data_IF_358677584172
#
_entry.id   IF_358677584172
#
_cell.length_a   1.000
_cell.length_b   1.000
_cell.length_c   1.000
_cell.angle_alpha   90.00
_cell.angle_beta   90.00
_cell.angle_gamma   90.00
#
_symmetry.space_group_name_H-M   'P 1'
#
loop_
_entity.id
_entity.type
_entity.pdbx_description
1 polymer ?
#
# COMPACT_ATOMS: atom_id res chain seq x y z
N UNK A 1 -18.64 12.07 -11.76
CA UNK A 1 -17.25 11.16 -11.70
C UNK A 1 -16.55 11.70 -12.73
N UNK A 2 -15.15 10.88 -12.25
CA UNK A 2 -13.64 11.20 -13.06
C UNK A 2 -14.08 11.15 -14.50
N UNK A 3 -13.51 11.06 -15.71
CA UNK A 3 -13.43 11.42 -16.69
C UNK A 3 -13.06 9.52 -17.28
N UNK A 4 -11.92 9.33 -16.38
CA UNK A 4 -10.92 7.97 -16.35
C UNK A 4 -11.29 7.07 -15.00
N UNK A 5 -11.99 6.39 -15.06
CA UNK A 5 -11.81 5.31 -13.69
C UNK A 5 -10.45 4.95 -13.23
N UNK A 6 -10.74 5.08 -11.72
CA UNK A 6 -9.28 4.32 -11.80
C UNK A 6 -9.11 3.06 -10.92
N UNK A 7 -7.93 2.51 -10.89
CA UNK A 7 -7.56 1.23 -11.23
C UNK A 7 -8.45 0.33 -9.66
N UNK A 8 -8.67 -1.17 -9.90
CA UNK A 8 -8.44 -2.01 -8.27
C UNK A 8 -7.62 -2.01 -7.97
N UNK A 9 -7.83 -2.40 -6.59
CA UNK A 9 -6.77 -2.33 -5.90
C UNK A 9 -5.92 -4.10 -6.32
N UNK A 10 -6.76 -5.11 -6.67
CA UNK A 10 -5.88 -6.00 -6.97
C UNK A 10 -5.37 -6.39 -8.70
N UNK A 11 -5.29 -4.91 -8.91
CA UNK A 11 -4.41 -4.26 -10.22
C UNK A 11 -3.19 -3.75 -9.72
N UNK A 12 -3.04 -3.31 -8.28
CA UNK A 12 -1.89 -2.45 -7.31
C UNK A 12 -0.69 -3.34 -8.07
N UNK A 13 -0.44 -4.48 -7.81
CA UNK A 13 1.25 -5.42 -7.59
C UNK A 13 1.50 -5.57 -9.63
N UNK A 14 0.49 -5.47 -10.35
CA UNK A 14 0.64 -5.60 -11.48
C UNK A 14 1.33 -4.30 -11.82
N UNK A 15 0.69 -3.01 -11.39
CA UNK A 15 1.08 -1.94 -12.04
C UNK A 15 2.04 -1.01 -11.44
N UNK A 16 2.51 -1.57 -10.33
CA UNK A 16 3.21 -1.11 -9.42
C UNK A 16 4.89 -2.12 -10.28
N UNK A 17 4.59 -3.09 -10.62
CA UNK A 17 5.80 -4.00 -11.17
C UNK A 17 5.89 -2.99 -12.89
N UNK A 18 4.76 -3.13 -13.13
CA UNK A 18 5.03 -1.90 -14.23
C UNK A 18 5.75 0.07 -14.65
N UNK A 19 5.56 -0.04 -12.97
CA UNK A 19 6.32 1.20 -12.81
C UNK A 19 4.92 2.66 -13.10
N UNK A 20 3.81 1.78 -13.41
CA UNK A 20 2.54 2.42 -13.66
C UNK A 20 1.97 3.55 -12.13
N UNK A 21 2.57 2.95 -11.25
CA UNK A 21 2.17 3.40 -9.49
C UNK A 21 3.56 3.24 -9.39
N UNK A 22 3.80 5.06 -8.36
CA UNK A 22 4.98 4.79 -7.67
C UNK A 22 4.36 5.05 -6.11
N UNK A 23 3.19 5.31 -5.97
CA UNK A 23 2.70 5.78 -4.40
C UNK A 23 1.25 5.25 -3.77
N UNK A 24 1.58 4.44 -3.07
CA UNK A 24 -0.16 4.16 -2.37
C UNK A 24 -0.34 4.77 -0.88
N UNK A 25 -1.39 5.52 -1.08
CA UNK A 25 -2.28 5.98 0.55
C UNK A 25 -3.23 5.17 0.87
N UNK A 26 -3.18 4.73 1.51
CA UNK A 26 -4.28 3.08 2.61
C UNK A 26 -5.04 3.91 3.43
N UNK A 27 -6.49 3.71 3.27
CA UNK A 27 -6.63 4.26 4.72
C UNK A 27 -7.46 3.37 4.85
N UNK A 28 -7.34 2.54 6.21
CA UNK A 28 -8.36 1.77 6.93
C UNK A 28 -8.22 0.56 5.70
N UNK A 29 -7.75 -0.01 4.98
CA UNK A 29 -7.47 -1.34 4.51
C UNK A 29 -5.93 -2.07 4.84
N UNK A 30 -5.95 -3.12 4.81
CA UNK A 30 -4.84 -4.19 4.77
C UNK A 30 -5.11 -5.13 3.64
N UNK A 31 -4.38 -4.48 2.64
CA UNK A 31 -3.89 -5.00 1.60
C UNK A 31 -2.85 -6.43 1.87
N UNK A 32 -2.37 -6.57 2.93
CA UNK A 32 -1.42 -7.30 2.80
C UNK A 32 -1.86 -8.97 3.97
N UNK A 33 -2.74 -8.78 4.59
CA UNK A 33 -4.18 -9.50 5.28
C UNK A 33 -5.20 -9.70 3.89
N UNK A 34 -5.44 -9.07 3.35
CA UNK A 34 -6.68 -9.58 2.59
C UNK A 34 -6.94 -9.89 1.18
N UNK A 35 -5.85 -9.88 0.32
CA UNK A 35 -5.44 -10.65 -1.24
C UNK A 35 -4.84 -11.63 -1.20
N UNK A 36 -5.26 -12.36 -2.05
CA UNK A 36 -5.44 -13.69 -2.40
C UNK A 36 -3.94 -14.04 -2.96
N UNK A 37 -2.93 -12.92 -3.54
CA UNK A 37 -1.40 -12.66 -3.74
C UNK A 37 -0.56 -12.43 -3.34
N UNK A 38 -0.43 -12.56 -2.12
CA UNK A 38 0.18 -12.05 -0.75
C UNK A 38 2.04 -12.08 -1.35
N UNK A 39 2.05 -13.14 -1.77
CA UNK A 39 3.76 -12.64 -2.32
C UNK A 39 3.81 -11.19 -3.64
N UNK A 40 2.88 -11.15 -4.48
CA UNK A 40 2.41 -9.96 -5.45
C UNK A 40 2.41 -8.82 -4.52
N UNK A 41 1.58 -8.51 -3.70
CA UNK A 41 1.45 -7.34 -3.13
C UNK A 41 2.83 -6.78 -2.05
N UNK A 42 3.43 -8.04 -1.49
CA UNK A 42 4.59 -7.42 -0.58
C UNK A 42 5.75 -7.04 -1.75
N UNK A 43 5.65 -7.44 -2.72
CA UNK A 43 6.68 -7.34 -3.69
C UNK A 43 6.40 -5.47 -4.10
N UNK A 44 5.41 -5.68 -4.34
CA UNK A 44 4.43 -4.50 -4.91
C UNK A 44 5.16 -2.93 -3.58
N UNK A 45 4.83 -3.82 -2.68
CA UNK A 45 4.88 -2.45 -1.49
C UNK A 45 6.96 -2.19 -1.35
N UNK A 46 7.67 -3.35 -1.91
CA UNK A 46 8.87 -3.25 -1.97
C UNK A 46 9.47 -1.87 -2.74
N UNK A 47 8.42 -2.30 -3.76
CA UNK A 47 9.04 -1.39 -5.09
C UNK A 47 8.25 0.23 -5.16
N UNK A 48 7.47 0.15 -4.31
CA UNK A 48 6.35 1.23 -3.98
C UNK A 48 7.40 2.35 -3.49
N UNK A 49 7.27 3.55 -4.11
CA UNK A 49 8.52 4.56 -3.09
C UNK A 49 8.01 5.32 -2.00
N UNK A 50 6.84 5.29 -2.11
CA UNK A 50 6.09 5.57 -0.83
C UNK A 50 4.80 5.38 -0.59
N UNK A 51 4.44 4.88 0.50
CA UNK A 51 3.25 3.98 1.42
C UNK A 51 3.04 5.18 2.21
N UNK A 52 1.80 5.39 2.67
CA UNK A 52 1.61 6.35 3.71
C UNK A 52 0.18 5.43 3.92
N UNK A 53 -0.14 5.21 5.21
CA UNK A 53 -1.23 4.33 6.13
C UNK A 53 -1.81 5.25 6.73
N UNK A 54 -2.51 5.30 6.87
CA UNK A 54 -3.70 6.27 7.71
C UNK A 54 -4.58 5.15 8.46
N UNK A 55 -4.42 4.48 9.68
CA UNK A 55 -5.23 3.36 9.87
C UNK A 55 -5.94 4.08 11.77
N UNK A 56 -6.92 3.51 12.50
CA UNK A 56 -7.16 3.83 13.41
C UNK A 56 -6.76 2.86 14.48
N UNK A 57 -6.53 1.82 13.80
CA UNK A 57 -6.03 0.69 15.17
C UNK A 57 -4.32 0.03 14.12
N UNK A 58 -3.50 -0.41 14.81
CA UNK A 58 -2.14 -0.60 14.41
C UNK A 58 -2.63 -1.89 13.55
N UNK A 59 -2.24 -2.39 12.50
CA UNK A 59 -2.70 -3.02 11.43
C UNK A 59 -1.19 -3.60 10.68
N UNK A 60 -1.08 -4.90 10.51
CA UNK A 60 0.03 -5.78 10.21
C UNK A 60 0.93 -5.65 8.77
N UNK A 61 0.32 -4.35 8.25
CA UNK A 61 0.91 -3.97 6.82
C UNK A 61 2.27 -2.61 7.00
N UNK A 62 2.47 -2.67 8.36
CA UNK A 62 3.85 -2.17 8.65
C UNK A 62 4.88 -2.89 8.50
N UNK A 63 5.97 -2.15 7.33
CA UNK A 63 7.11 -2.49 7.42
C UNK A 63 8.14 -1.92 8.70
N UNK A 64 8.99 -2.79 10.00
CA UNK A 64 9.51 -2.37 10.59
C UNK A 64 9.40 -1.68 12.46
N UNK A 65 9.80 -1.72 12.83
CA UNK A 65 9.48 -1.16 14.46
C UNK A 65 9.23 -0.06 14.93
N UNK A 66 8.41 0.30 15.44
CA UNK A 66 8.04 1.84 16.45
C UNK A 66 7.60 3.19 15.73
N UNK A 67 6.65 3.26 16.18
CA UNK A 67 5.92 4.84 16.21
C UNK A 67 4.32 5.24 16.59
N UNK A 68 4.07 5.83 17.52
CA UNK A 68 2.94 5.58 18.21
C UNK A 68 2.00 6.73 17.25
N UNK A 69 0.88 6.14 17.33
CA UNK A 69 -0.66 7.26 16.60
C UNK A 69 -0.74 7.68 15.15
N UNK A 70 -1.43 7.48 14.78
CA UNK A 70 -2.81 8.47 13.65
C UNK A 70 -1.56 9.02 12.32
N UNK A 71 -0.59 8.31 11.99
CA UNK A 71 -0.14 8.82 10.52
C UNK A 71 1.27 7.82 10.45
N UNK A 72 1.47 6.73 9.77
CA UNK A 72 2.44 6.02 9.63
C UNK A 72 2.62 6.57 7.95
N UNK A 73 3.63 7.42 7.94
CA UNK A 73 4.23 7.36 6.66
C UNK A 73 5.59 6.42 6.41
N UNK A 74 5.72 5.65 5.55
CA UNK A 74 6.34 4.26 5.59
C UNK A 74 7.23 4.97 3.99
N UNK A 75 7.98 5.89 3.84
CA UNK A 75 8.78 6.29 2.49
C UNK A 75 9.83 4.93 2.73
N UNK A 76 9.55 4.53 1.61
CA UNK A 76 11.41 3.87 1.09
C UNK A 76 12.70 5.16 0.88
N UNK A 77 13.77 4.48 0.60
CA UNK A 77 15.11 5.28 0.14
C UNK A 77 15.28 5.36 -1.24
#
# INVERSE_FOLDING_TARGET
MPENPGYRISELPHRVARGEVRAAYIMGEDPLQTDAELSAVRQAFEDLELVIVQDIFMTKNRRGGRCDSALNLMGRA
#
